data_IF_641515250948
#
_entry.id   IF_641515250948
#
_cell.length_a   1.000
_cell.length_b   1.000
_cell.length_c   1.000
_cell.angle_alpha   90.00
_cell.angle_beta   90.00
_cell.angle_gamma   90.00
#
_symmetry.space_group_name_H-M   'P 1'
#
loop_
_entity.id
_entity.type
_entity.pdbx_description
1 polymer ?
#
# COMPACT_ATOMS: atom_id res chain seq x y z
N UNK A 1 -4.84 -26.23 -6.37
CA UNK A 1 -4.43 -25.39 -5.97
C UNK A 1 -3.56 -25.29 -7.08
N UNK A 2 -3.00 -23.44 -7.18
CA UNK A 2 -1.45 -23.66 -7.70
C UNK A 2 -0.22 -23.82 -6.38
N UNK A 3 0.94 -23.59 -7.34
CA UNK A 3 2.37 -23.77 -7.08
C UNK A 3 2.86 -22.69 -6.87
N UNK A 4 2.62 -21.52 -6.91
CA UNK A 4 3.17 -20.25 -7.33
C UNK A 4 3.41 -19.23 -6.35
N UNK A 5 4.28 -18.53 -6.12
CA UNK A 5 4.04 -17.43 -5.56
C UNK A 5 4.45 -16.66 -7.19
N UNK A 6 3.16 -15.14 -7.24
CA UNK A 6 3.63 -14.51 -8.43
C UNK A 6 4.41 -13.14 -7.60
N UNK A 7 5.08 -12.65 -8.15
CA UNK A 7 6.05 -10.91 -7.58
C UNK A 7 6.14 -10.18 -9.25
N UNK A 8 5.17 -9.05 -9.06
CA UNK A 8 5.15 -8.29 -9.86
C UNK A 8 6.14 -6.73 -9.51
N UNK A 9 6.82 -6.60 -10.27
CA UNK A 9 8.29 -5.23 -9.57
C UNK A 9 8.36 -4.24 -11.05
N UNK A 10 8.78 -3.43 -10.75
CA UNK A 10 9.17 -2.57 -11.48
C UNK A 10 10.98 -2.90 -11.89
N UNK A 11 11.01 -2.51 -13.16
CA UNK A 11 12.76 -2.98 -13.51
C UNK A 11 13.79 -1.96 -13.73
N UNK A 12 14.16 -0.93 -13.13
CA UNK A 12 15.04 0.09 -12.85
C UNK A 12 15.93 0.14 -13.00
N UNK A 13 16.71 -1.23 -13.32
CA UNK A 13 17.61 -1.34 -13.94
C UNK A 13 17.53 -1.86 -15.43
N UNK A 14 16.43 -1.66 -15.98
CA UNK A 14 16.05 -1.78 -17.39
C UNK A 14 15.23 -0.46 -17.73
N UNK A 15 16.07 0.26 -17.99
CA UNK A 15 15.96 1.30 -18.48
C UNK A 15 14.91 2.09 -19.41
N UNK A 16 14.73 1.05 -20.37
CA UNK A 16 13.89 0.84 -21.40
C UNK A 16 12.79 -0.24 -21.03
N UNK A 17 12.42 -0.04 -19.75
CA UNK A 17 11.01 -0.90 -19.29
C UNK A 17 10.69 -0.42 -18.32
N UNK A 18 11.35 0.91 -17.94
CA UNK A 18 11.01 1.20 -16.70
C UNK A 18 9.39 1.34 -15.79
N UNK A 19 8.56 1.45 -16.70
CA UNK A 19 7.24 1.78 -16.12
C UNK A 19 6.76 0.23 -16.61
N UNK A 20 6.84 -0.83 -17.09
CA UNK A 20 6.58 -1.92 -17.76
C UNK A 20 7.08 -3.13 -16.03
N UNK A 21 5.45 -3.37 -15.91
CA UNK A 21 6.02 -4.64 -14.66
C UNK A 21 6.73 -5.64 -14.96
N UNK A 22 7.54 -6.10 -14.71
CA UNK A 22 8.54 -7.58 -14.92
C UNK A 22 7.65 -8.47 -13.66
N UNK A 23 6.67 -9.48 -14.32
CA UNK A 23 6.66 -10.68 -13.60
C UNK A 23 7.30 -12.16 -13.47
N UNK A 24 7.52 -12.41 -11.98
CA UNK A 24 8.41 -13.80 -11.76
C UNK A 24 7.49 -14.74 -10.81
N UNK A 25 7.97 -15.53 -10.96
CA UNK A 25 6.98 -16.96 -10.50
C UNK A 25 8.23 -17.70 -9.72
N UNK A 26 7.47 -18.06 -8.18
CA UNK A 26 8.53 -18.53 -7.60
C UNK A 26 7.33 -19.81 -7.16
N UNK A 27 8.34 -20.93 -6.45
CA UNK A 27 7.44 -22.10 -6.89
C UNK A 27 7.30 -22.21 -4.90
N UNK A 28 6.51 -22.20 -4.71
CA UNK A 28 5.71 -22.28 -3.01
C UNK A 28 6.42 -23.32 -2.04
N UNK A 29 7.53 -23.13 -1.25
CA UNK A 29 8.36 -24.38 -0.69
C UNK A 29 7.15 -25.11 0.20
N UNK A 30 5.57 -25.04 0.51
CA UNK A 30 4.82 -25.75 0.71
C UNK A 30 4.38 -27.43 -0.12
N UNK A 31 4.68 -26.97 -1.10
CA UNK A 31 4.63 -27.85 -2.51
C UNK A 31 6.23 -28.57 -2.12
N UNK A 32 7.24 -27.97 -1.81
CA UNK A 32 8.59 -28.71 -1.93
C UNK A 32 8.77 -29.63 -0.53
N UNK A 33 8.92 -29.15 0.56
CA UNK A 33 9.65 -29.32 1.93
C UNK A 33 8.42 -29.26 2.79
N UNK A 34 7.12 -29.13 2.45
CA UNK A 34 5.80 -28.89 3.17
C UNK A 34 5.99 -28.32 4.56
N UNK A 35 7.07 -26.99 4.98
CA UNK A 35 7.56 -26.36 5.91
C UNK A 35 7.90 -25.23 5.11
N UNK A 36 7.37 -23.81 5.81
CA UNK A 36 7.97 -22.80 5.75
C UNK A 36 9.48 -22.89 6.61
N UNK A 37 10.57 -22.60 6.06
CA UNK A 37 11.37 -22.51 7.09
C UNK A 37 12.04 -21.21 7.80
N UNK A 38 11.97 -20.79 9.21
CA UNK A 38 12.59 -19.35 9.43
C UNK A 38 13.76 -19.39 9.52
N UNK A 39 14.16 -18.03 9.07
CA UNK A 39 15.71 -17.52 8.55
C UNK A 39 15.87 -16.52 9.63
N UNK A 40 17.10 -16.75 10.76
CA UNK A 40 17.27 -16.15 11.86
C UNK A 40 18.05 -14.83 11.01
N UNK A 41 17.98 -13.86 12.11
CA UNK A 41 18.35 -12.31 11.97
C UNK A 41 19.74 -12.32 11.61
N UNK A 42 20.77 -13.09 11.99
CA UNK A 42 21.87 -12.65 11.78
C UNK A 42 22.34 -13.51 10.27
N UNK A 43 21.89 -13.76 9.36
CA UNK A 43 21.72 -13.87 7.77
C UNK A 43 21.42 -12.77 7.30
N UNK A 44 20.41 -11.76 8.09
CA UNK A 44 20.27 -11.01 7.42
C UNK A 44 21.13 -9.41 7.64
N UNK A 45 21.87 -9.52 8.67
CA UNK A 45 22.91 -8.38 9.46
C UNK A 45 24.05 -8.88 8.79
N UNK A 46 24.43 -10.09 8.17
CA UNK A 46 25.54 -9.90 7.20
C UNK A 46 25.16 -9.60 5.72
N UNK A 47 23.87 -9.91 5.25
CA UNK A 47 23.44 -9.37 4.06
C UNK A 47 23.53 -7.90 4.18
N UNK A 48 23.14 -7.29 5.28
CA UNK A 48 23.18 -5.52 5.25
C UNK A 48 24.34 -5.20 5.83
N UNK A 49 25.32 -6.19 6.19
CA UNK A 49 27.30 -5.51 5.92
C UNK A 49 27.48 -5.68 4.76
N UNK A 50 27.18 -7.14 3.71
CA UNK A 50 27.75 -7.03 2.87
C UNK A 50 26.85 -5.49 1.37
N UNK A 51 26.04 -5.54 2.10
CA UNK A 51 25.65 -4.28 1.01
C UNK A 51 26.32 -2.93 1.28
N UNK A 52 26.56 -2.62 2.26
CA UNK A 52 27.43 -1.25 2.65
C UNK A 52 28.83 -1.70 2.14
N UNK A 53 29.06 -2.44 2.45
CA UNK A 53 30.38 -3.40 1.91
C UNK A 53 31.60 -3.55 0.41
N UNK A 54 29.84 -4.28 -0.09
CA UNK A 54 30.61 -4.47 -1.36
C UNK A 54 29.44 -3.96 -2.71
N UNK A 55 30.14 -3.39 -3.58
CA UNK A 55 29.32 -3.12 -5.04
C UNK A 55 28.48 -4.27 -5.84
N UNK A 56 28.77 -5.00 -5.53
CA UNK A 56 28.05 -6.02 -6.17
C UNK A 56 26.74 -6.64 -5.10
N UNK A 57 26.74 -6.26 -3.85
CA UNK A 57 25.69 -6.18 -3.18
C UNK A 57 24.64 -5.22 -3.46
N UNK A 58 23.35 -4.94 -3.98
CA UNK A 58 22.39 -4.13 -3.66
C UNK A 58 21.16 -3.73 -3.11
N UNK A 59 20.56 -3.08 -3.01
CA UNK A 59 19.28 -2.86 -2.41
C UNK A 59 18.28 -1.67 -3.30
N UNK A 60 16.71 -2.94 -3.87
CA UNK A 60 16.16 -1.58 -4.69
C UNK A 60 14.73 -2.05 -4.47
N UNK A 61 13.80 -0.87 -4.17
CA UNK A 61 12.26 -0.52 -3.80
C UNK A 61 12.16 -0.81 -5.42
N UNK A 62 11.47 -2.01 -5.16
CA UNK A 62 10.87 -2.48 -6.93
C UNK A 62 9.47 -3.30 -6.71
N UNK A 63 9.41 -3.94 -5.73
CA UNK A 63 7.63 -4.60 -5.80
C UNK A 63 6.73 -4.10 -5.59
N UNK A 64 5.64 -4.18 -6.57
CA UNK A 64 4.46 -3.40 -6.24
C UNK A 64 3.62 -4.34 -5.98
N UNK A 65 3.10 -5.51 -6.29
CA UNK A 65 2.44 -6.58 -5.88
C UNK A 65 2.95 -8.24 -5.97
N UNK A 66 1.95 -8.93 -4.79
CA UNK A 66 2.21 -10.39 -4.79
C UNK A 66 0.93 -11.10 -4.77
N UNK A 67 1.22 -12.09 -5.16
CA UNK A 67 -0.05 -12.94 -5.38
C UNK A 67 0.43 -14.30 -4.85
N UNK A 68 -0.35 -15.27 -4.23
CA UNK A 68 0.06 -16.43 -3.78
C UNK A 68 -0.65 -17.27 -4.89
N UNK A 69 0.01 -18.58 -4.42
CA UNK A 69 -0.57 -19.69 -4.94
C UNK A 69 -2.28 -19.93 -5.28
N UNK A 70 -3.00 -19.48 -4.29
CA UNK A 70 -4.64 -19.46 -4.39
C UNK A 70 -5.20 -18.65 -4.70
N UNK A 71 -4.43 -17.10 -5.70
CA UNK A 71 -5.05 -15.84 -5.84
C UNK A 71 -5.46 -14.90 -5.07
N UNK A 72 -4.36 -15.28 -3.85
CA UNK A 72 -4.29 -14.40 -2.67
C UNK A 72 -3.71 -13.38 -2.76
N UNK A 73 -3.99 -11.82 -2.99
CA UNK A 73 -3.11 -10.69 -2.92
C UNK A 73 -2.75 -10.69 -1.69
N UNK A 74 -1.55 -10.26 -1.29
CA UNK A 74 -0.97 -9.79 -0.07
C UNK A 74 -0.67 -8.31 0.02
N UNK A 75 -0.72 -7.75 1.24
CA UNK A 75 0.20 -7.10 1.26
C UNK A 75 1.73 -7.19 1.40
N UNK A 76 2.32 -5.93 0.40
CA UNK A 76 3.91 -6.13 0.00
C UNK A 76 4.15 -5.58 1.13
N UNK A 77 4.10 -4.92 1.91
CA UNK A 77 4.80 -3.96 3.28
C UNK A 77 6.38 -5.39 3.86
N UNK A 78 5.71 -6.73 4.39
CA UNK A 78 6.69 -7.49 5.21
C UNK A 78 7.52 -8.61 4.01
N UNK A 79 7.30 -7.92 2.70
CA UNK A 79 8.01 -9.22 1.76
C UNK A 79 9.39 -8.37 1.35
N UNK A 80 10.47 -9.26 1.22
CA UNK A 80 11.44 -9.31 0.79
C UNK A 80 12.18 -9.80 -0.37
N UNK A 81 12.37 -9.68 -1.48
CA UNK A 81 12.97 -10.59 -2.76
C UNK A 81 13.99 -10.46 -2.85
N UNK A 82 14.78 -11.98 -2.90
CA UNK A 82 16.27 -12.01 -2.93
C UNK A 82 16.63 -12.53 -3.80
N UNK A 83 17.62 -11.85 -4.95
CA UNK A 83 17.83 -12.30 -6.21
C UNK A 83 19.34 -12.05 -6.45
N UNK A 84 20.23 -13.70 -6.21
CA UNK A 84 21.60 -14.04 -6.26
C UNK A 84 22.12 -14.29 -7.43
N UNK A 85 23.44 -14.28 -8.27
CA UNK A 85 24.01 -14.90 -9.04
C UNK A 85 25.11 -15.16 -8.93
N UNK A 86 25.86 -16.35 -8.74
CA UNK A 86 26.81 -16.47 -8.09
C UNK A 86 28.09 -16.52 -9.19
N UNK A 87 29.37 -16.84 -9.41
CA UNK A 87 30.55 -16.86 -10.30
C UNK A 87 30.26 -18.25 -11.12
N UNK A 88 29.49 -19.00 -11.30
CA UNK A 88 29.65 -20.10 -10.96
C UNK A 88 28.02 -20.00 -12.50
N UNK A 89 27.09 -18.63 -12.32
CA UNK A 89 26.23 -18.23 -12.86
C UNK A 89 25.15 -19.49 -12.52
N UNK A 90 24.90 -19.88 -11.34
CA UNK A 90 23.82 -20.37 -10.29
C UNK A 90 22.70 -19.33 -10.30
N UNK A 91 21.59 -18.88 -10.55
CA UNK A 91 20.64 -18.05 -10.34
C UNK A 91 20.10 -18.85 -8.82
N UNK A 92 19.90 -17.71 -7.58
CA UNK A 92 19.32 -18.23 -6.61
C UNK A 92 18.30 -17.22 -6.48
N UNK A 93 16.89 -16.87 -6.15
CA UNK A 93 15.71 -16.50 -6.42
C UNK A 93 14.64 -17.20 -4.82
N UNK A 94 14.87 -16.17 -3.89
CA UNK A 94 14.08 -15.84 -2.46
C UNK A 94 13.16 -15.42 -2.38
N UNK A 95 11.49 -15.67 -1.89
CA UNK A 95 11.05 -14.71 -1.39
C UNK A 95 10.58 -15.26 0.20
N UNK A 96 11.07 -14.00 0.97
CA UNK A 96 10.91 -14.09 2.69
C UNK A 96 9.64 -13.20 2.75
N UNK A 97 8.96 -13.69 3.83
CA UNK A 97 8.17 -12.64 4.62
C UNK A 97 8.30 -12.25 5.65
N UNK A 98 8.78 -11.37 6.19
CA UNK A 98 9.66 -10.65 7.39
C UNK A 98 8.55 -10.51 8.56
N UNK A 99 9.06 -10.80 9.81
CA UNK A 99 7.94 -10.78 11.30
C UNK A 99 7.34 -9.70 11.04
N UNK A 100 8.43 -8.90 11.21
CA UNK A 100 8.52 -7.31 11.37
C UNK A 100 8.98 -6.57 10.10
N UNK A 101 8.45 -5.14 10.45
CA UNK A 101 9.14 -4.38 8.77
C UNK A 101 10.43 -3.83 8.22
N UNK A 102 11.09 -3.70 9.67
CA UNK A 102 12.83 -3.48 9.71
C UNK A 102 13.61 -4.53 9.28
N UNK A 103 14.35 -4.70 8.48
CA UNK A 103 15.06 -5.49 8.40
C UNK A 103 16.54 -6.47 9.64
N UNK A 104 16.56 -5.08 10.25
CA UNK A 104 17.41 -5.16 11.52
C UNK A 104 16.46 -6.11 12.40
N UNK A 105 17.79 -6.83 12.86
CA UNK A 105 16.67 -7.89 13.96
C UNK A 105 15.35 -8.48 13.65
N UNK A 106 15.06 -8.75 12.29
CA UNK A 106 13.99 -9.28 11.89
C UNK A 106 14.05 -10.60 11.42
N UNK A 107 13.69 -11.83 12.10
CA UNK A 107 13.51 -13.02 11.60
C UNK A 107 12.41 -12.63 10.52
N UNK A 108 12.78 -14.10 8.91
CA UNK A 108 11.90 -13.77 7.85
C UNK A 108 11.66 -15.34 7.51
N UNK A 109 10.66 -15.87 7.01
CA UNK A 109 10.46 -16.75 6.60
C UNK A 109 10.40 -17.21 4.93
N UNK A 110 11.27 -18.21 4.96
CA UNK A 110 11.27 -18.58 3.37
C UNK A 110 10.07 -18.92 2.83
N UNK A 111 8.90 -18.15 1.73
CA UNK A 111 8.01 -18.67 1.69
C UNK A 111 7.90 -19.16 -0.02
N UNK A 112 8.54 -18.80 -0.53
CA UNK A 112 9.03 -19.44 -1.99
C UNK A 112 10.28 -19.42 -2.75
N UNK A 113 10.51 -19.91 -3.73
CA UNK A 113 12.47 -19.79 -3.98
C UNK A 113 12.10 -20.22 -5.66
N UNK A 114 13.13 -20.09 -6.41
CA UNK A 114 13.26 -20.51 -7.78
C UNK A 114 14.75 -20.19 -8.27
N UNK A 115 15.39 -21.03 -9.05
CA UNK A 115 14.70 -22.23 -10.30
C UNK A 115 14.62 -23.48 -9.70
N UNK A 116 13.72 -24.55 -10.61
CA UNK A 116 13.02 -25.65 -10.03
C UNK A 116 14.41 -26.49 -9.50
N UNK A 117 15.52 -26.35 -9.95
CA UNK A 117 16.65 -26.89 -9.43
C UNK A 117 17.42 -26.85 -7.51
N UNK A 118 16.92 -25.47 -7.61
CA UNK A 118 17.32 -25.03 -5.86
C UNK A 118 15.78 -25.90 -5.57
N UNK A 119 14.48 -25.80 -5.70
CA UNK A 119 13.59 -26.84 -5.11
C UNK A 119 13.79 -28.00 -4.98
N UNK A 120 14.77 -29.01 -5.72
CA UNK A 120 15.18 -30.09 -6.19
C UNK A 120 16.12 -30.61 -4.86
N UNK A 121 17.07 -29.95 -5.21
CA UNK A 121 18.25 -29.64 -3.85
C UNK A 121 17.33 -29.33 -2.45
N UNK A 122 17.12 -28.56 -2.33
CA UNK A 122 16.19 -28.54 -0.97
C UNK A 122 14.92 -29.64 -0.59
N UNK A 123 14.99 -29.90 -1.24
CA UNK A 123 13.61 -31.18 -1.28
C UNK A 123 14.47 -32.30 -0.75
N UNK A 124 15.94 -32.50 -1.59
CA UNK A 124 16.93 -33.68 -1.44
C UNK A 124 17.58 -34.22 -0.03
N UNK A 125 17.82 -32.88 0.01
CA UNK A 125 18.93 -32.69 1.35
C UNK A 125 18.59 -31.38 2.41
N UNK A 126 17.51 -30.74 2.56
CA UNK A 126 16.64 -30.15 3.60
C UNK A 126 17.49 -28.81 3.67
N UNK A 127 17.24 -28.58 5.60
CA UNK A 127 18.07 -28.12 5.95
C UNK A 127 19.88 -27.85 5.53
N UNK A 128 20.29 -28.64 5.35
CA UNK A 128 21.58 -28.51 4.76
C UNK A 128 21.93 -27.58 3.64
N UNK A 129 21.18 -28.24 2.56
CA UNK A 129 21.31 -27.26 1.50
C UNK A 129 20.41 -26.03 1.59
N UNK A 130 19.86 -25.37 2.46
CA UNK A 130 19.34 -24.14 3.05
C UNK A 130 20.63 -23.41 3.87
N UNK A 131 20.95 -24.23 4.45
CA UNK A 131 22.63 -23.66 5.27
C UNK A 131 23.24 -23.22 4.21
N UNK A 132 23.91 -24.47 3.59
CA UNK A 132 25.25 -23.94 2.25
C UNK A 132 24.22 -22.54 1.52
N UNK A 133 23.18 -23.00 1.04
CA UNK A 133 22.44 -21.42 -0.06
C UNK A 133 22.87 -20.62 0.75
N UNK A 134 22.49 -20.19 2.18
CA UNK A 134 22.62 -19.27 2.52
C UNK A 134 23.76 -18.63 2.78
N UNK A 135 24.34 -19.53 3.37
CA UNK A 135 26.26 -18.88 3.80
C UNK A 135 26.81 -18.46 2.31
N UNK A 136 26.49 -19.09 0.89
CA UNK A 136 26.68 -18.65 -0.06
C UNK A 136 26.62 -17.60 -0.96
N UNK A 137 25.10 -17.46 -0.42
CA UNK A 137 24.45 -15.56 -0.42
C UNK A 137 25.34 -14.55 0.19
N UNK A 138 25.84 -14.73 1.27
CA UNK A 138 26.67 -14.53 3.01
C UNK A 138 28.25 -13.97 2.04
N UNK A 139 28.88 -15.10 1.25
CA UNK A 139 30.04 -14.69 0.72
C UNK A 139 30.21 -14.04 -0.51
N UNK A 140 31.07 -12.79 -0.45
CA UNK A 140 31.21 -11.72 -1.51
C UNK A 140 31.78 -12.35 -2.85
N UNK A 141 32.79 -12.93 -1.96
CA UNK A 141 34.36 -13.73 -2.75
C UNK A 141 33.71 -14.16 -4.42
N UNK A 142 32.60 -15.77 -3.60
CA UNK A 142 31.71 -16.21 -4.56
C UNK A 142 30.51 -15.61 -5.29
N UNK A 143 30.20 -14.53 -5.02
CA UNK A 143 28.75 -14.12 -5.55
C UNK A 143 29.45 -13.21 -6.48
N UNK A 144 28.77 -12.99 -8.10
CA UNK A 144 28.97 -11.91 -9.14
C UNK A 144 27.82 -11.13 -8.80
N UNK A 145 26.54 -11.42 -7.79
CA UNK A 145 25.75 -10.31 -7.47
C UNK A 145 24.65 -10.73 -6.36
N UNK A 146 24.38 -9.86 -5.65
CA UNK A 146 22.75 -10.63 -4.76
C UNK A 146 22.42 -9.21 -4.84
N UNK A 147 21.02 -9.07 -5.20
CA UNK A 147 19.81 -7.87 -5.41
C UNK A 147 18.84 -8.16 -4.23
N UNK A 148 18.86 -7.16 -3.31
CA UNK A 148 17.34 -7.64 -2.28
C UNK A 148 16.65 -6.03 -2.85
N UNK A 149 15.26 -6.82 -3.39
CA UNK A 149 14.35 -6.02 -3.92
C UNK A 149 13.11 -6.20 -3.01
N UNK A 150 12.53 -5.25 -2.66
CA UNK A 150 11.89 -4.20 -1.49
C UNK A 150 10.58 -4.10 -2.37
N UNK A 151 9.62 -3.62 -1.25
CA UNK A 151 8.07 -3.17 -1.40
C UNK A 151 8.47 -1.39 -1.90
N UNK A 152 7.93 -1.20 -3.35
CA UNK A 152 7.86 0.08 -3.87
C UNK A 152 6.68 1.04 -3.24
N UNK A 153 6.41 1.69 -1.88
CA UNK A 153 4.91 2.48 -1.99
C UNK A 153 4.35 1.51 -1.61
N UNK A 154 3.08 1.70 -1.86
CA UNK A 154 1.17 1.48 -1.75
C UNK A 154 1.55 0.32 -2.76
N UNK A 155 0.99 -1.26 -2.32
CA UNK A 155 0.72 -2.28 -3.31
C UNK A 155 0.06 -1.52 -4.51
N UNK A 156 0.07 -2.06 -5.87
CA UNK A 156 -1.35 -1.75 -7.04
C UNK A 156 -2.14 -1.54 -6.62
N UNK A 157 -2.79 -2.94 -5.94
CA UNK A 157 -4.29 -2.99 -5.17
C UNK A 157 -4.91 -1.99 -3.89
N UNK A 158 -4.16 -1.53 -3.24
CA UNK A 158 -4.19 -0.36 -2.92
C UNK A 158 -4.29 1.19 -2.94
N UNK A 159 -2.95 1.11 -4.47
CA UNK A 159 -3.52 2.18 -5.19
C UNK A 159 -5.18 2.51 -5.94
N UNK A 160 -5.46 0.95 -6.35
CA UNK A 160 -6.42 0.97 -7.32
C UNK A 160 -7.85 1.16 -6.27
N UNK A 161 -7.73 0.78 -4.82
CA UNK A 161 -8.67 0.72 -3.89
C UNK A 161 -8.63 2.56 -3.40
N UNK A 162 -7.62 3.03 -2.93
CA UNK A 162 -7.66 4.77 -2.75
C UNK A 162 -7.99 5.45 -4.13
N UNK A 163 -7.68 5.22 -5.40
CA UNK A 163 -8.49 5.59 -6.88
C UNK A 163 -9.99 5.98 -6.83
N UNK A 164 -10.24 4.51 -6.30
CA UNK A 164 -12.07 4.21 -6.51
C UNK A 164 -12.27 4.83 -5.09
N UNK A 165 -12.16 5.25 -3.98
CA UNK A 165 -12.30 5.88 -2.91
C UNK A 165 -12.15 7.38 -3.04
N UNK A 166 -11.33 7.81 -3.84
CA UNK A 166 -11.30 8.95 -4.18
C UNK A 166 -12.73 9.75 -5.11
N UNK A 167 -12.45 8.67 -6.17
CA UNK A 167 -13.95 9.05 -6.89
C UNK A 167 -15.39 9.18 -5.81
N UNK A 168 -15.71 7.95 -5.72
CA UNK A 168 -16.65 8.25 -4.89
C UNK A 168 -16.87 9.03 -4.17
N UNK A 169 -15.68 9.61 -3.40
CA UNK A 169 -15.64 11.26 -2.98
C UNK A 169 -16.16 12.15 -3.42
N UNK A 170 -15.20 12.07 -4.68
CA UNK A 170 -15.37 13.44 -5.36
C UNK A 170 -17.05 13.50 -5.96
N UNK A 171 -17.28 12.33 -6.39
CA UNK A 171 -19.11 11.88 -6.99
C UNK A 171 -19.44 12.99 -5.98
N UNK A 172 -19.79 12.38 -4.62
CA UNK A 172 -20.40 12.21 -3.35
C UNK A 172 -20.40 14.28 -2.78
N UNK A 173 -19.06 14.79 -3.47
CA UNK A 173 -18.78 16.07 -3.51
C UNK A 173 -19.89 17.21 -4.61
N UNK A 174 -19.36 16.19 -6.04
CA UNK A 174 -20.86 16.38 -6.78
C UNK A 174 -22.16 16.82 -6.84
N UNK A 175 -22.63 15.73 -6.14
CA UNK A 175 -23.87 15.41 -5.75
C UNK A 175 -24.02 16.37 -4.30
N UNK A 176 -23.48 16.77 -3.79
CA UNK A 176 -23.90 18.14 -2.54
C UNK A 176 -23.60 19.23 -3.02
N UNK A 177 -22.41 19.32 -3.89
CA UNK A 177 -22.07 20.75 -4.25
C UNK A 177 -23.79 20.77 -5.52
N UNK A 178 -24.25 19.83 -5.97
CA UNK A 178 -25.80 19.75 -7.19
C UNK A 178 -26.65 20.50 -6.06
N UNK A 179 -27.05 19.60 -4.83
CA UNK A 179 -28.11 19.71 -3.86
C UNK A 179 -28.05 21.29 -2.91
N UNK A 180 -26.56 21.70 -3.03
CA UNK A 180 -26.62 22.83 -2.66
C UNK A 180 -26.91 24.03 -3.51
N UNK A 181 -27.20 23.62 -5.36
CA UNK A 181 -27.32 24.40 -6.02
C UNK A 181 -29.18 24.63 -6.66
N UNK A 182 -29.59 23.61 -5.86
CA UNK A 182 -31.21 23.33 -6.42
C UNK A 182 -31.83 24.12 -5.42
N UNK A 183 -32.96 24.96 -5.92
CA UNK A 183 -33.71 25.82 -5.03
C UNK A 183 -34.92 24.87 -4.82
N UNK A 184 -35.47 25.02 -4.01
CA UNK A 184 -36.69 24.38 -2.70
C UNK A 184 -38.13 23.95 -3.90
N UNK A 185 -38.97 23.43 -3.67
CA UNK A 185 -39.90 23.75 -4.27
C UNK A 185 -40.88 24.65 -4.97
N UNK A 186 -40.66 25.76 -3.91
CA UNK A 186 -41.18 27.14 -4.35
C UNK A 186 -39.83 28.26 -5.27
N UNK A 187 -38.89 27.16 -5.49
CA UNK A 187 -37.83 28.45 -5.59
C UNK A 187 -36.71 29.07 -4.52
N UNK A 188 -37.02 28.92 -3.41
CA UNK A 188 -36.24 29.83 -2.31
C UNK A 188 -34.62 29.03 -2.10
N UNK A 189 -33.50 29.65 -1.86
CA UNK A 189 -31.87 28.49 -1.56
C UNK A 189 -32.02 28.45 -0.66
N UNK A 190 -33.12 29.17 0.68
CA UNK A 190 -32.76 29.31 2.28
C UNK A 190 -34.42 29.33 2.95
N UNK A 191 -34.79 28.75 3.80
CA UNK A 191 -36.09 29.11 4.55
C UNK A 191 -36.23 30.92 5.09
N UNK A 192 -36.91 31.71 4.16
CA UNK A 192 -36.78 33.33 5.08
C UNK A 192 -37.02 33.12 6.36
N UNK A 193 -36.48 33.03 7.40
CA UNK A 193 -36.32 33.25 8.32
C UNK A 193 -37.30 34.72 9.01
N UNK A 194 -38.37 34.77 8.07
CA UNK A 194 -38.91 36.55 8.30
C UNK A 194 -39.76 36.13 10.18
N UNK A 195 -39.34 36.88 10.49
CA UNK A 195 -39.89 36.82 12.35
C UNK A 195 -41.43 37.68 12.13
N UNK A 196 -42.25 36.11 13.11
CA UNK A 196 -43.48 36.36 13.59
C UNK A 196 -43.05 37.80 14.68
N UNK A 197 -43.98 38.30 15.04
CA UNK A 197 -44.86 39.34 15.76
C UNK A 197 -45.31 38.52 16.92
N UNK A 198 -44.43 38.70 18.18
CA UNK A 198 -44.60 37.49 19.31
C UNK A 198 -46.11 38.51 19.79
N UNK A 199 -46.97 39.70 19.52
CA UNK A 199 -48.05 40.49 20.22
C UNK A 199 -49.22 39.94 18.91
N UNK A 200 -48.99 40.34 17.84
CA UNK A 200 -50.25 39.62 17.11
C UNK A 200 -49.91 38.57 15.93
N UNK A 201 -48.73 37.61 16.22
CA UNK A 201 -48.34 36.63 15.09
C UNK A 201 -48.55 36.65 13.58
N UNK A 202 -48.50 38.24 12.96
CA UNK A 202 -48.11 38.45 11.80
C UNK A 202 -46.75 38.61 11.70
N UNK A 203 -46.27 37.90 10.03
CA UNK A 203 -45.27 38.09 9.29
C UNK A 203 -44.63 39.58 9.35
N UNK A 204 -43.62 39.68 9.76
CA UNK A 204 -43.01 41.08 9.42
C UNK A 204 -41.93 40.59 8.18
N UNK A 205 -42.66 41.07 6.88
CA UNK A 205 -42.11 41.42 5.79
C UNK A 205 -41.54 42.56 5.46
N UNK A 206 -41.19 43.55 6.45
CA UNK A 206 -40.70 44.98 5.83
C UNK A 206 -39.63 45.01 6.74
N UNK A 207 -38.68 44.22 6.53
CA UNK A 207 -37.02 44.58 7.67
C UNK A 207 -36.13 44.27 6.44
N UNK A 208 -36.09 45.62 5.58
CA UNK A 208 -34.98 46.32 4.74
C UNK A 208 -34.13 46.90 5.28
N UNK A 209 -32.97 46.37 5.63
CA UNK A 209 -31.87 47.23 6.32
C UNK A 209 -31.50 46.79 7.58
N UNK A 210 -31.24 45.30 8.12
CA UNK A 210 -30.13 44.93 9.14
C UNK A 210 -29.21 45.22 8.90
N UNK A 211 -28.56 46.29 9.89
CA UNK A 211 -27.00 46.64 10.50
C UNK A 211 -27.50 45.63 11.60
N UNK A 212 -26.50 45.09 12.45
CA UNK A 212 -26.56 44.35 13.33
C UNK A 212 -25.95 45.33 14.05
N UNK A 213 -26.93 46.04 15.26
CA UNK A 213 -26.62 46.89 16.32
C UNK A 213 -27.39 47.76 17.21
N UNK A 214 -28.20 47.13 17.82
CA UNK A 214 -29.08 48.36 18.99
C UNK A 214 -29.85 48.86 19.02
N UNK A 215 -30.99 48.70 17.77
CA UNK A 215 -32.29 49.45 17.68
C UNK A 215 -33.27 48.87 18.26
N UNK A 216 -34.35 49.17 19.16
CA UNK A 216 -35.44 48.82 19.86
C UNK A 216 -36.46 48.56 18.63
N UNK A 217 -36.60 46.82 18.43
CA UNK A 217 -37.57 47.01 17.02
C UNK A 217 -39.00 47.21 17.52
N UNK A 218 -39.85 47.85 16.53
CA UNK A 218 -41.41 48.62 16.81
C UNK A 218 -42.18 47.53 15.64
N UNK A 219 -42.87 46.79 15.94
CA UNK A 219 -44.28 45.84 15.59
C UNK A 219 -44.89 47.07 14.51
N UNK A 220 -44.89 47.02 12.62
CA UNK A 220 -45.38 48.02 12.31
C UNK A 220 -46.91 47.58 12.18
N UNK A 221 -47.46 46.32 12.86
CA UNK A 221 -48.93 46.22 12.65
C UNK A 221 -49.78 46.00 14.33
N UNK A 222 -48.50 46.05 15.30
CA UNK A 222 -49.28 46.48 16.38
C UNK A 222 -48.76 47.19 17.22
N UNK A 223 -47.67 48.26 16.65
CA UNK A 223 -46.72 49.37 17.47
C UNK A 223 -45.87 48.74 18.87
N UNK A 224 -45.94 46.94 19.21
CA UNK A 224 -45.43 46.59 20.05
C UNK A 224 -44.00 46.90 20.25
N UNK A 225 -43.40 47.38 20.82
CA UNK A 225 -41.61 47.82 21.07
C UNK A 225 -41.22 46.40 22.13
N UNK A 226 -40.07 45.46 21.63
CA UNK A 226 -39.06 44.79 22.49
C UNK A 226 -37.95 45.81 23.37
N UNK A 227 -38.06 45.70 24.37
CA UNK A 227 -36.88 46.26 24.94
C UNK A 227 -36.05 45.17 25.14
#
# INVERSE_FOLDING_TARGET
MGNFFTVFMLTPWDSLNSNSLTEVKLFSLKNIIKTFPVIEPEFFDDILSNLYNFKHYSWIECIRRIIGPNDEDYDITPWNFLWGVDNDRRMFQMLFQKVKKEIKDSQATLVALAPPELGKLLKLHKEKALLRTLSLLNDPKKMKFVMILAPKGKSLTEEQQLLHINKNYLDKNKINKSLKQMPNIKGQWFPEYSPRCPNCNKLITEIRGFNVGLLKFRCPYCGRQKG
#
